data_IF_279154307597
#
_entry.id   IF_279154307597
#
_cell.length_a   1.000
_cell.length_b   1.000
_cell.length_c   1.000
_cell.angle_alpha   90.00
_cell.angle_beta   90.00
_cell.angle_gamma   90.00
#
_symmetry.space_group_name_H-M   'P 1'
#
loop_
_entity.id
_entity.type
_entity.pdbx_description
1 polymer ?
#
# COMPACT_ATOMS: atom_id res chain seq x y z
N UNK A 1 -59.69 36.80 50.82
CA UNK A 1 -59.23 35.56 51.23
C UNK A 1 -58.35 34.60 50.63
N UNK A 2 -57.04 33.78 51.11
CA UNK A 2 -55.59 33.33 49.86
C UNK A 2 -56.06 31.68 50.51
N UNK A 3 -56.40 31.54 48.73
CA UNK A 3 -56.20 30.00 48.38
C UNK A 3 -55.20 29.21 48.03
N UNK A 4 -54.40 28.81 49.07
CA UNK A 4 -53.20 27.92 49.24
C UNK A 4 -52.76 27.13 47.95
N UNK A 5 -51.60 27.74 47.34
CA UNK A 5 -50.68 27.32 46.45
C UNK A 5 -50.58 25.59 47.21
N UNK A 6 -50.88 24.15 46.28
CA UNK A 6 -50.21 23.23 46.60
C UNK A 6 -48.95 23.38 45.79
N UNK A 7 -47.80 23.75 46.64
CA UNK A 7 -46.68 23.12 46.14
C UNK A 7 -45.94 21.88 46.37
N UNK A 8 -45.30 21.16 45.78
CA UNK A 8 -44.24 20.21 45.89
C UNK A 8 -44.43 18.80 46.44
N UNK A 9 -45.09 17.81 46.21
CA UNK A 9 -45.26 16.41 46.94
C UNK A 9 -44.95 15.40 46.37
N UNK A 10 -44.05 15.37 44.97
CA UNK A 10 -43.63 13.92 44.50
C UNK A 10 -42.69 14.41 43.36
N UNK A 11 -41.92 14.52 43.31
CA UNK A 11 -40.39 14.26 42.21
C UNK A 11 -38.79 14.21 42.37
N UNK A 12 -38.58 13.99 43.74
CA UNK A 12 -36.93 14.21 43.89
C UNK A 12 -36.87 12.69 43.28
N UNK A 13 -37.22 11.70 42.95
CA UNK A 13 -36.73 11.05 42.17
C UNK A 13 -36.77 10.11 40.96
N UNK A 14 -37.90 11.16 40.31
CA UNK A 14 -37.10 11.17 38.76
C UNK A 14 -36.21 11.79 38.09
N UNK A 15 -35.80 12.88 39.17
CA UNK A 15 -34.07 13.06 38.83
C UNK A 15 -33.00 12.59 38.82
N UNK A 16 -33.35 12.03 40.49
CA UNK A 16 -32.44 10.92 40.66
C UNK A 16 -31.90 9.87 39.63
N UNK A 17 -33.19 9.72 39.15
CA UNK A 17 -33.48 8.48 37.83
C UNK A 17 -32.38 8.81 36.73
N UNK A 18 -33.13 10.12 36.39
CA UNK A 18 -32.48 10.49 35.02
C UNK A 18 -30.97 10.63 35.67
N UNK A 19 -30.20 11.23 36.54
CA UNK A 19 -29.06 11.29 36.81
C UNK A 19 -27.96 10.05 36.17
N UNK A 20 -28.60 8.85 37.62
CA UNK A 20 -28.15 8.06 37.06
C UNK A 20 -28.13 7.51 36.16
N UNK A 21 -29.03 7.50 35.26
CA UNK A 21 -29.07 6.72 33.63
C UNK A 21 -27.59 7.20 32.94
N UNK A 22 -27.58 8.19 33.63
CA UNK A 22 -26.72 9.75 32.68
C UNK A 22 -25.16 9.07 33.09
N UNK A 23 -25.05 9.05 34.18
CA UNK A 23 -23.80 8.27 34.82
C UNK A 23 -23.45 7.05 33.67
N UNK A 24 -24.88 5.90 34.25
CA UNK A 24 -24.14 4.97 33.65
C UNK A 24 -24.12 4.83 32.55
N UNK A 25 -24.57 5.70 31.57
CA UNK A 25 -24.32 5.42 29.91
C UNK A 25 -23.05 6.78 29.95
N UNK A 26 -22.59 7.51 30.72
CA UNK A 26 -20.97 7.87 30.68
C UNK A 26 -20.13 6.92 30.65
N UNK A 27 -20.44 5.71 31.85
CA UNK A 27 -19.22 5.17 32.49
C UNK A 27 -19.72 3.79 31.03
N UNK A 28 -20.42 3.69 30.66
CA UNK A 28 -20.03 2.68 29.12
C UNK A 28 -19.16 3.53 27.95
N UNK A 29 -19.62 4.80 27.87
CA UNK A 29 -18.83 5.25 26.65
C UNK A 29 -17.85 5.84 27.46
N UNK A 30 -17.30 5.96 28.22
CA UNK A 30 -15.76 6.06 28.68
C UNK A 30 -14.95 4.62 28.22
N UNK A 31 -15.72 3.35 29.22
CA UNK A 31 -15.39 2.40 28.69
C UNK A 31 -15.20 1.76 27.25
N UNK A 32 -16.14 1.98 26.22
CA UNK A 32 -15.46 2.14 24.75
C UNK A 32 -14.55 2.91 24.48
N UNK A 33 -14.28 4.67 24.87
CA UNK A 33 -13.52 5.44 24.05
C UNK A 33 -11.87 4.45 24.82
N UNK A 34 -11.80 4.01 25.87
CA UNK A 34 -10.71 3.63 26.15
C UNK A 34 -10.16 2.44 25.74
N UNK A 35 -11.39 0.89 25.47
CA UNK A 35 -11.19 0.12 24.63
C UNK A 35 -10.74 0.47 23.35
N UNK A 36 -11.08 1.53 22.44
CA UNK A 36 -11.04 2.02 20.77
C UNK A 36 -8.77 2.63 21.28
N UNK A 37 -8.87 3.69 22.48
CA UNK A 37 -7.79 4.17 22.54
C UNK A 37 -6.88 2.76 22.62
N UNK A 38 -6.86 2.01 23.70
CA UNK A 38 -5.93 1.06 23.66
C UNK A 38 -5.60 0.18 22.29
N UNK A 39 -6.27 0.24 21.70
CA UNK A 39 -6.59 -0.64 20.11
C UNK A 39 -5.65 0.12 19.80
N UNK A 40 -6.45 1.75 19.20
CA UNK A 40 -5.20 2.33 18.48
C UNK A 40 -4.05 2.85 19.00
N UNK A 41 -3.67 2.72 20.04
CA UNK A 41 -2.17 2.57 20.56
C UNK A 41 -1.39 1.50 19.96
N UNK A 42 -1.53 0.01 19.89
CA UNK A 42 -1.64 -1.21 19.96
C UNK A 42 -1.04 -1.15 18.06
N UNK A 43 -2.07 -0.92 17.63
CA UNK A 43 -2.06 0.24 16.33
C UNK A 43 -0.81 0.39 15.62
N UNK A 44 -0.41 1.75 16.26
CA UNK A 44 0.47 2.35 16.34
C UNK A 44 1.78 1.92 16.57
N UNK A 45 1.93 1.23 17.59
CA UNK A 45 2.77 0.58 17.71
C UNK A 45 3.61 -0.42 16.96
N UNK A 46 2.70 -1.32 16.52
CA UNK A 46 2.86 -1.94 15.70
C UNK A 46 3.64 -1.32 14.23
N UNK A 47 2.97 0.07 14.00
CA UNK A 47 3.32 0.65 12.68
C UNK A 47 4.61 1.32 13.06
N UNK A 48 4.94 0.89 13.81
CA UNK A 48 6.17 2.03 14.28
C UNK A 48 7.18 1.26 14.59
N UNK A 49 6.98 -0.25 14.82
CA UNK A 49 7.91 -1.34 14.57
C UNK A 49 8.35 -1.43 12.83
N UNK A 50 7.22 -1.65 12.33
CA UNK A 50 7.43 -2.11 10.78
C UNK A 50 8.12 -0.91 10.46
N UNK A 51 7.94 0.47 10.82
CA UNK A 51 8.73 1.70 9.91
C UNK A 51 10.11 1.42 10.28
N UNK A 52 10.49 0.64 11.78
CA UNK A 52 11.85 1.04 11.91
C UNK A 52 12.84 -0.17 11.09
N UNK A 53 11.85 -1.70 11.25
CA UNK A 53 12.32 -2.83 10.68
C UNK A 53 12.34 -1.82 8.98
N UNK A 54 11.77 -1.59 8.37
CA UNK A 54 11.74 -1.05 6.75
C UNK A 54 12.98 0.03 6.71
N UNK A 55 13.14 0.75 7.73
CA UNK A 55 13.96 1.79 7.60
C UNK A 55 15.68 0.78 7.90
N UNK A 56 15.74 -0.18 8.97
CA UNK A 56 16.63 -0.78 9.01
C UNK A 56 17.24 -1.50 7.71
N UNK A 57 15.95 -2.01 7.16
CA UNK A 57 16.53 -2.98 5.81
C UNK A 57 16.65 -2.11 4.75
N UNK A 58 16.13 -0.90 4.12
CA UNK A 58 16.64 0.02 3.23
C UNK A 58 18.24 0.93 4.10
N UNK A 59 18.85 0.67 5.25
CA UNK A 59 20.15 0.95 5.69
C UNK A 59 20.86 -0.12 5.26
N UNK A 60 20.35 -1.34 5.53
CA UNK A 60 20.89 -2.24 5.15
C UNK A 60 21.57 -2.94 3.20
N UNK A 61 20.11 -2.49 2.89
CA UNK A 61 20.64 -2.30 1.36
C UNK A 61 21.22 -1.00 0.73
N UNK A 62 21.44 -0.19 1.06
CA UNK A 62 22.01 0.93 0.88
C UNK A 62 23.25 0.34 1.84
N UNK A 63 23.78 0.08 2.42
CA UNK A 63 25.20 -0.17 3.28
C UNK A 63 25.47 -1.53 2.03
N UNK A 64 24.59 -2.11 1.33
CA UNK A 64 25.09 -3.36 0.75
C UNK A 64 25.06 -3.12 -0.80
N UNK A 65 24.73 -1.83 -1.35
CA UNK A 65 24.58 -1.51 -2.81
C UNK A 65 26.13 -0.28 -2.50
N UNK A 66 26.45 0.31 -1.71
CA UNK A 66 27.78 1.21 -1.78
C UNK A 66 28.93 0.87 -1.81
N UNK A 67 29.26 -0.94 -2.63
CA UNK A 67 30.25 -1.53 -3.06
C UNK A 67 30.04 -1.43 -4.78
N UNK A 68 29.01 -1.00 -5.52
CA UNK A 68 28.50 -0.48 -6.62
C UNK A 68 28.72 1.07 -6.59
N UNK A 69 29.23 2.01 -6.35
CA UNK A 69 30.29 2.95 -7.14
C UNK A 69 29.97 2.56 -8.76
N UNK A 70 29.24 1.67 -9.28
CA UNK A 70 28.95 1.92 -10.76
C UNK A 70 28.46 2.85 -11.54
N UNK A 71 29.39 4.44 -11.94
CA UNK A 71 29.08 4.87 -12.66
C UNK A 71 27.59 4.90 -13.30
N UNK A 72 26.91 5.62 -13.97
CA UNK A 72 25.47 5.98 -14.08
C UNK A 72 25.99 5.27 -15.39
N UNK A 73 27.09 5.53 -16.29
CA UNK A 73 27.58 4.86 -17.49
C UNK A 73 28.61 4.02 -17.45
N UNK A 74 28.27 2.47 -17.47
CA UNK A 74 29.37 2.08 -17.08
C UNK A 74 29.09 0.99 -18.23
N UNK A 75 29.25 0.34 -18.99
CA UNK A 75 29.35 -0.57 -19.99
C UNK A 75 29.16 -2.04 -19.54
N UNK A 76 28.43 -3.18 -19.83
CA UNK A 76 28.10 -4.45 -19.05
C UNK A 76 29.16 -5.15 -18.90
N UNK A 77 29.13 -5.00 -17.43
CA UNK A 77 30.61 -6.23 -17.23
C UNK A 77 30.20 -7.47 -17.21
N UNK A 78 30.57 -8.40 -18.44
CA UNK A 78 30.53 -9.85 -17.79
C UNK A 78 28.75 -10.39 -17.84
N UNK A 79 28.41 -11.39 -17.89
CA UNK A 79 27.63 -11.80 -17.63
C UNK A 79 27.57 -12.60 -16.53
N UNK A 80 26.94 -12.05 -15.81
CA UNK A 80 26.58 -13.11 -14.08
C UNK A 80 25.82 -14.40 -14.78
N UNK A 81 26.27 -15.18 -15.04
CA UNK A 81 25.28 -16.53 -15.62
C UNK A 81 24.44 -17.00 -13.77
N UNK A 82 23.24 -15.96 -13.58
CA UNK A 82 22.73 -16.37 -12.75
C UNK A 82 21.95 -17.63 -13.58
N UNK A 83 22.08 -18.78 -12.92
CA UNK A 83 21.39 -19.90 -13.08
C UNK A 83 20.12 -19.63 -13.20
N UNK A 84 18.88 -19.28 -13.63
CA UNK A 84 17.79 -19.01 -13.48
C UNK A 84 17.29 -21.11 -13.38
N UNK A 85 16.61 -21.50 -12.50
CA UNK A 85 16.76 -22.63 -12.73
C UNK A 85 15.75 -23.21 -13.82
N UNK A 86 15.93 -23.86 -14.83
CA UNK A 86 15.40 -24.32 -15.92
C UNK A 86 14.10 -24.11 -15.63
N UNK A 87 13.22 -24.84 -14.85
CA UNK A 87 11.84 -24.23 -14.31
C UNK A 87 11.27 -23.26 -14.48
N UNK A 88 12.00 -22.02 -14.04
CA UNK A 88 11.45 -21.19 -13.82
C UNK A 88 11.85 -20.02 -15.74
N UNK A 89 12.65 -20.41 -16.21
CA UNK A 89 12.91 -20.47 -17.92
C UNK A 89 11.69 -20.65 -18.61
N UNK A 90 10.97 -22.00 -18.04
CA UNK A 90 10.05 -22.82 -19.14
C UNK A 90 9.10 -21.94 -18.64
N UNK A 91 8.63 -21.47 -17.18
CA UNK A 91 7.67 -20.81 -17.02
C UNK A 91 7.61 -19.48 -17.77
N UNK A 92 8.30 -19.22 -17.57
CA UNK A 92 8.45 -17.54 -18.24
C UNK A 92 8.21 -18.09 -19.71
N UNK A 93 9.07 -18.54 -20.56
CA UNK A 93 8.45 -18.58 -21.80
C UNK A 93 7.33 -19.39 -22.12
N UNK A 94 6.47 -20.21 -21.32
CA UNK A 94 5.28 -20.45 -21.33
C UNK A 94 4.42 -19.38 -21.63
N UNK A 95 4.57 -18.86 -20.30
CA UNK A 95 3.88 -17.22 -19.98
C UNK A 95 3.54 -16.29 -21.10
N UNK A 96 4.79 -16.52 -21.94
CA UNK A 96 5.09 -15.38 -23.10
C UNK A 96 4.21 -16.14 -24.30
N UNK A 97 4.39 -17.61 -24.53
CA UNK A 97 3.73 -18.29 -25.23
C UNK A 97 1.98 -17.82 -25.56
N UNK A 98 1.61 -18.35 -24.08
CA UNK A 98 0.29 -18.22 -23.58
C UNK A 98 -0.19 -16.82 -24.02
N UNK A 99 0.92 -15.65 -23.57
CA UNK A 99 0.18 -14.40 -23.50
C UNK A 99 0.70 -13.58 -24.78
N UNK A 100 1.61 -14.33 -26.01
CA UNK A 100 1.47 -13.58 -27.31
C UNK A 100 0.44 -12.78 -28.23
N UNK A 101 -0.49 -14.01 -28.68
CA UNK A 101 -1.59 -13.78 -29.53
C UNK A 101 -2.46 -12.44 -28.91
N UNK A 102 -2.56 -12.52 -27.43
CA UNK A 102 -3.21 -11.65 -27.29
C UNK A 102 -2.69 -9.99 -26.98
N UNK A 103 -1.37 -9.89 -26.98
CA UNK A 103 -0.48 -8.85 -26.90
C UNK A 103 -0.24 -8.06 -28.39
N UNK A 104 0.01 -9.63 -29.64
CA UNK A 104 -0.36 -9.22 -31.02
C UNK A 104 -2.02 -8.40 -31.05
N UNK A 105 -3.16 -9.10 -30.74
CA UNK A 105 -4.14 -8.57 -30.71
C UNK A 105 -4.49 -7.24 -30.28
N UNK A 106 -4.11 -7.17 -29.19
CA UNK A 106 -3.62 -5.50 -28.30
C UNK A 106 -3.02 -4.62 -28.94
N UNK A 107 -2.52 -5.01 -30.20
CA UNK A 107 -1.69 -3.92 -30.92
C UNK A 107 -0.29 -3.52 -30.36
N UNK A 108 0.15 -4.14 -29.05
CA UNK A 108 1.95 -4.00 -28.29
C UNK A 108 2.43 -5.45 -29.09
N UNK A 109 2.51 -5.66 -30.56
CA UNK A 109 2.79 -6.82 -30.99
C UNK A 109 4.59 -6.12 -30.42
N UNK A 110 5.60 -6.94 -30.18
CA UNK A 110 7.01 -6.62 -30.44
C UNK A 110 7.10 -6.12 -31.97
N UNK A 111 7.81 -5.17 -32.21
CA UNK A 111 8.40 -4.70 -33.29
C UNK A 111 9.81 -5.43 -34.18
N UNK A 112 9.57 -5.48 -35.51
CA UNK A 112 10.44 -6.29 -35.93
C UNK A 112 11.10 -5.73 -37.09
N UNK A 113 10.38 -4.33 -37.37
CA UNK A 113 11.09 -3.11 -38.16
C UNK A 113 12.25 -2.36 -37.57
N UNK A 114 13.21 -2.11 -37.80
CA UNK A 114 14.22 -1.58 -36.89
C UNK A 114 14.28 -0.05 -37.69
N UNK A 115 13.65 0.03 -38.68
CA UNK A 115 13.79 1.01 -39.97
C UNK A 115 12.42 2.34 -39.56
N UNK A 116 11.34 1.21 -38.96
CA UNK A 116 10.13 2.19 -38.40
C UNK A 116 10.13 3.35 -37.63
N UNK A 117 9.53 4.36 -37.78
CA UNK A 117 9.46 5.89 -37.18
C UNK A 117 9.28 5.31 -35.60
N UNK A 118 9.82 6.36 -35.00
CA UNK A 118 9.37 5.80 -33.08
C UNK A 118 8.01 6.20 -32.63
N UNK A 119 7.59 5.45 -31.98
CA UNK A 119 6.45 5.75 -31.41
C UNK A 119 6.51 7.05 -30.41
N UNK A 120 5.34 7.98 -30.86
CA UNK A 120 5.44 8.90 -29.70
C UNK A 120 3.61 8.99 -29.36
N UNK A 121 4.61 9.39 -28.18
CA UNK A 121 3.25 9.44 -26.92
C UNK A 121 1.88 10.72 -27.24
N UNK A 122 1.34 10.47 -26.63
CA UNK A 122 -0.04 11.89 -27.06
C UNK A 122 0.17 12.97 -26.15
N UNK A 123 1.76 13.11 -26.14
CA UNK A 123 2.76 14.43 -25.33
C UNK A 123 3.50 15.01 -26.09
N UNK A 124 3.65 14.16 -27.73
CA UNK A 124 5.02 15.02 -28.17
C UNK A 124 5.84 14.14 -28.13
N UNK A 125 6.18 12.92 -27.36
CA UNK A 125 7.62 12.84 -27.08
C UNK A 125 8.03 11.10 -27.20
N UNK A 126 9.15 10.88 -28.30
CA UNK A 126 9.64 9.54 -28.68
C UNK A 126 9.41 9.18 -27.52
N UNK A 127 8.83 8.32 -27.46
CA UNK A 127 8.97 6.52 -26.39
C UNK A 127 9.94 5.81 -27.03
N UNK A 128 11.29 5.46 -26.96
CA UNK A 128 11.96 3.88 -27.46
C UNK A 128 10.79 2.80 -27.69
N UNK A 129 11.59 2.19 -28.39
CA UNK A 129 10.80 0.82 -28.42
C UNK A 129 11.89 -0.43 -28.39
N UNK A 130 11.17 -1.41 -28.43
CA UNK A 130 11.66 -3.14 -28.16
C UNK A 130 11.76 -3.73 -29.07
N UNK A 131 12.96 -4.21 -29.52
CA UNK A 131 12.86 -4.75 -31.15
C UNK A 131 13.15 -6.31 -30.72
N UNK A 132 12.61 -7.31 -31.39
CA UNK A 132 13.13 -8.49 -31.36
C UNK A 132 14.19 -8.50 -32.22
N UNK A 133 15.62 -8.75 -31.77
CA UNK A 133 17.15 -9.65 -32.66
C UNK A 133 16.92 -10.78 -32.97
N UNK A 134 16.24 -11.20 -32.56
CA UNK A 134 16.33 -13.03 -32.40
C UNK A 134 15.65 -13.50 -34.07
N UNK A 135 16.60 -13.67 -35.06
CA UNK A 135 16.54 -13.85 -36.29
C UNK A 135 17.28 -15.24 -36.18
#
# INVERSE_FOLDING_TARGET
MVAITATTSATPSLQAALSRAKLAQAQREADQAEGTAKQLRAEADQAEQQAQERQGKVAQIASSGNRQTEATYSAPTAVRVTEVPVKVQNFIENLYRATSQKRTDSGNALKTDADAPPVINSQGQATGRILNLSV
#
